data_IF_554827698692
#
_entry.id   IF_554827698692
#
_cell.length_a   1.000
_cell.length_b   1.000
_cell.length_c   1.000
_cell.angle_alpha   90.00
_cell.angle_beta   90.00
_cell.angle_gamma   90.00
#
_symmetry.space_group_name_H-M   'P 1'
#
loop_
_entity.id
_entity.type
_entity.pdbx_description
1 polymer ?
#
# COMPACT_ATOMS: atom_id res chain seq x y z
N UNK A 1 -12.19 -84.82 1.71
CA UNK A 1 -12.85 -84.19 2.14
C UNK A 1 -12.13 -83.29 2.95
N UNK A 2 -11.86 -81.94 3.08
CA UNK A 2 -11.05 -80.75 3.70
C UNK A 2 -12.09 -80.13 4.42
N UNK A 3 -11.77 -80.28 5.93
CA UNK A 3 -12.25 -79.36 6.61
C UNK A 3 -12.45 -78.12 6.91
N UNK A 4 -14.04 -77.41 6.68
CA UNK A 4 -14.09 -75.94 6.17
C UNK A 4 -13.80 -75.33 7.65
N UNK A 5 -12.99 -74.51 7.80
CA UNK A 5 -12.72 -73.87 9.52
C UNK A 5 -13.77 -72.85 9.07
N UNK A 6 -14.58 -72.26 9.87
CA UNK A 6 -16.02 -71.71 10.11
C UNK A 6 -14.83 -70.23 11.11
N UNK A 7 -15.15 -69.28 10.59
CA UNK A 7 -14.67 -67.99 11.26
C UNK A 7 -14.99 -67.86 12.47
N UNK A 8 -14.33 -67.68 13.82
CA UNK A 8 -15.04 -67.65 14.80
C UNK A 8 -15.43 -65.88 15.26
N UNK A 9 -16.08 -65.79 16.53
CA UNK A 9 -16.68 -65.03 16.75
C UNK A 9 -15.66 -63.51 17.10
N UNK A 10 -15.26 -64.02 17.90
CA UNK A 10 -13.41 -63.39 18.23
C UNK A 10 -12.82 -62.78 16.67
N UNK A 11 -12.47 -62.93 15.78
CA UNK A 11 -11.87 -62.89 14.70
C UNK A 11 -12.30 -61.84 13.76
N UNK A 12 -14.09 -61.64 13.62
CA UNK A 12 -14.76 -61.21 13.55
C UNK A 12 -15.13 -59.67 14.08
N UNK A 13 -14.53 -59.59 15.54
CA UNK A 13 -14.74 -58.74 16.80
C UNK A 13 -13.12 -57.95 16.49
N UNK A 14 -12.42 -58.63 16.48
CA UNK A 14 -10.98 -57.57 16.14
C UNK A 14 -10.74 -57.45 14.97
N UNK A 15 -11.58 -57.79 13.53
CA UNK A 15 -11.42 -57.09 12.51
C UNK A 15 -12.54 -55.84 12.22
N UNK A 16 -13.44 -55.92 12.70
CA UNK A 16 -14.38 -54.86 13.05
C UNK A 16 -13.46 -53.86 14.02
N UNK A 17 -12.66 -53.84 14.97
CA UNK A 17 -12.49 -53.25 15.93
C UNK A 17 -11.09 -52.40 15.17
N UNK A 18 -10.18 -53.16 14.05
CA UNK A 18 -8.91 -52.77 13.61
C UNK A 18 -9.74 -51.75 12.06
N UNK A 19 -10.91 -52.47 11.69
CA UNK A 19 -11.42 -51.52 10.50
C UNK A 19 -11.66 -50.02 11.38
N UNK A 20 -12.45 -50.38 12.51
CA UNK A 20 -12.82 -48.91 13.41
C UNK A 20 -11.64 -47.71 13.56
N UNK A 21 -10.68 -48.44 14.08
CA UNK A 21 -9.14 -47.66 14.09
C UNK A 21 -8.79 -47.12 12.66
N UNK A 22 -8.45 -47.80 11.74
CA UNK A 22 -8.13 -47.51 10.35
C UNK A 22 -9.15 -46.18 10.19
N UNK A 23 -10.43 -46.12 10.08
CA UNK A 23 -11.37 -45.66 9.74
C UNK A 23 -11.09 -44.32 10.17
N UNK A 24 -11.36 -44.26 11.91
CA UNK A 24 -10.64 -43.06 13.12
C UNK A 24 -9.31 -42.50 12.20
N UNK A 25 -8.46 -43.00 12.28
CA UNK A 25 -6.94 -42.21 11.73
C UNK A 25 -7.35 -41.89 10.30
N UNK A 26 -7.73 -42.23 9.85
CA UNK A 26 -7.77 -41.72 8.19
C UNK A 26 -8.89 -40.52 8.30
N UNK A 27 -9.77 -40.38 8.92
CA UNK A 27 -10.69 -39.40 9.07
C UNK A 27 -9.63 -38.22 9.53
N UNK A 28 -9.12 -37.97 10.60
CA UNK A 28 -8.61 -37.72 11.43
C UNK A 28 -7.27 -37.06 10.02
N UNK A 29 -6.50 -37.62 9.67
CA UNK A 29 -5.65 -37.24 8.56
C UNK A 29 -6.68 -36.48 7.58
N UNK A 30 -7.40 -36.43 7.40
CA UNK A 30 -8.43 -35.94 6.09
C UNK A 30 -8.48 -34.62 6.34
N UNK A 31 -9.34 -34.36 8.24
CA UNK A 31 -9.50 -33.44 8.72
C UNK A 31 -8.72 -32.34 8.66
N UNK A 32 -7.13 -32.79 9.51
CA UNK A 32 -5.84 -32.39 9.37
C UNK A 32 -5.57 -31.71 8.08
N UNK A 33 -5.82 -32.23 6.67
CA UNK A 33 -5.52 -31.86 5.41
C UNK A 33 -6.34 -30.50 5.07
N UNK A 34 -7.58 -30.95 5.35
CA UNK A 34 -8.79 -29.81 5.05
C UNK A 34 -8.32 -28.24 5.60
N UNK A 35 -7.38 -28.52 7.16
CA UNK A 35 -7.66 -27.47 8.30
C UNK A 35 -6.07 -26.71 7.89
N UNK A 36 -5.02 -27.49 7.05
CA UNK A 36 -3.76 -26.88 6.89
C UNK A 36 -4.26 -26.81 5.13
N UNK A 37 -4.98 -26.63 4.03
CA UNK A 37 -5.36 -26.27 3.20
C UNK A 37 -6.35 -25.22 3.22
N UNK A 38 -7.07 -24.72 4.03
CA UNK A 38 -7.31 -23.51 4.72
C UNK A 38 -6.97 -22.25 5.00
N UNK A 39 -6.22 -22.56 5.95
CA UNK A 39 -4.86 -21.72 6.64
C UNK A 39 -3.82 -21.34 5.18
N UNK A 40 -3.32 -22.52 4.21
CA UNK A 40 -2.99 -21.93 3.23
C UNK A 40 -3.37 -21.12 2.32
N UNK A 41 -4.70 -21.40 1.82
CA UNK A 41 -5.35 -20.32 1.33
C UNK A 41 -5.75 -18.87 1.70
N UNK A 42 -5.73 -18.66 3.26
CA UNK A 42 -6.05 -17.71 3.59
C UNK A 42 -4.82 -16.68 3.63
N UNK A 43 -3.66 -17.86 4.02
CA UNK A 43 -2.32 -16.66 3.80
C UNK A 43 -1.81 -16.14 2.21
N UNK A 44 -2.43 -16.91 1.36
CA UNK A 44 -2.17 -16.95 0.17
C UNK A 44 -3.15 -15.39 -0.49
N UNK A 45 -3.94 -15.82 0.16
CA UNK A 45 -5.15 -14.43 -0.40
C UNK A 45 -4.98 -13.15 0.62
N UNK A 46 -4.28 -13.30 1.95
CA UNK A 46 -3.58 -12.22 2.23
C UNK A 46 -2.61 -11.27 1.49
N UNK A 47 -1.47 -12.64 0.81
CA UNK A 47 -0.16 -12.13 0.39
C UNK A 47 -0.59 -11.47 -0.76
N UNK A 48 -1.74 -12.18 -1.34
CA UNK A 48 -1.69 -11.85 -2.91
C UNK A 48 -2.55 -10.04 -2.72
N UNK A 49 -3.46 -9.51 -1.79
CA UNK A 49 -3.54 -8.29 -1.16
C UNK A 49 -2.58 -7.58 -0.87
N UNK A 50 -1.80 -7.79 -0.02
CA UNK A 50 -0.65 -6.94 -0.04
C UNK A 50 0.11 -7.03 -1.28
N UNK A 51 0.47 -7.50 -2.25
CA UNK A 51 1.21 -7.71 -3.11
C UNK A 51 0.56 -6.77 -4.24
N UNK A 52 -0.56 -6.63 -4.65
CA UNK A 52 -1.43 -5.90 -5.23
C UNK A 52 -1.79 -4.45 -5.07
N UNK A 53 -1.47 -4.11 -3.42
CA UNK A 53 -1.74 -3.09 -2.72
C UNK A 53 -0.12 -2.33 -3.32
N UNK A 54 0.51 -2.88 -2.50
CA UNK A 54 1.73 -2.23 -3.30
C UNK A 54 2.63 -1.78 -4.98
N UNK A 55 2.09 -2.82 -5.37
CA UNK A 55 2.27 -2.56 -6.50
C UNK A 55 1.53 -1.46 -7.21
N UNK A 56 0.21 -1.06 -6.88
CA UNK A 56 -0.74 0.03 -6.92
C UNK A 56 -0.04 1.38 -6.41
N UNK A 57 0.27 1.02 -5.34
CA UNK A 57 1.45 1.89 -4.86
C UNK A 57 2.98 2.72 -5.13
N UNK A 58 3.52 1.50 -5.77
CA UNK A 58 4.66 1.77 -6.63
C UNK A 58 4.24 2.35 -7.46
N UNK A 59 2.99 2.30 -8.23
CA UNK A 59 2.35 2.67 -9.86
C UNK A 59 2.40 3.87 -9.54
N UNK A 60 1.47 4.55 -8.71
CA UNK A 60 1.57 5.76 -8.34
C UNK A 60 2.42 7.01 -8.18
N UNK A 61 3.41 6.17 -7.48
CA UNK A 61 5.08 6.74 -7.81
C UNK A 61 5.64 6.56 -8.91
N UNK A 62 5.76 5.54 -9.45
CA UNK A 62 6.07 5.81 -10.87
C UNK A 62 5.24 6.68 -12.23
N UNK A 63 4.40 6.71 -12.04
CA UNK A 63 3.59 8.08 -12.77
C UNK A 63 4.11 9.02 -11.81
N UNK A 64 4.36 9.34 -11.07
CA UNK A 64 4.63 11.17 -10.37
C UNK A 64 5.02 11.94 -11.44
N UNK A 65 4.95 13.08 -11.26
CA UNK A 65 4.79 14.28 -12.27
C UNK A 65 4.74 15.31 -11.29
N UNK A 66 6.04 16.50 -12.50
CA UNK A 66 5.64 17.98 -11.58
C UNK A 66 5.31 19.06 -12.72
N UNK A 67 3.75 19.43 -12.67
CA UNK A 67 3.25 20.00 -13.84
C UNK A 67 3.90 21.60 -13.43
N UNK A 68 4.58 21.30 -15.04
CA UNK A 68 5.18 22.78 -15.15
C UNK A 68 4.34 24.15 -15.22
N UNK A 69 4.29 25.57 -14.63
CA UNK A 69 3.44 26.51 -14.25
C UNK A 69 3.42 27.31 -13.55
N UNK A 70 2.79 28.18 -13.27
CA UNK A 70 2.46 29.13 -12.05
C UNK A 70 1.27 28.66 -11.10
N UNK A 71 2.22 28.56 -9.98
CA UNK A 71 1.72 28.15 -9.06
C UNK A 71 2.25 26.57 -8.46
N UNK A 72 2.93 26.85 -7.75
CA UNK A 72 4.33 24.91 -7.61
C UNK A 72 3.27 24.19 -6.78
N UNK A 73 2.62 23.47 -7.44
CA UNK A 73 1.85 22.13 -7.38
C UNK A 73 3.06 20.98 -6.84
N UNK A 74 3.31 21.04 -5.92
CA UNK A 74 4.45 19.41 -5.71
C UNK A 74 4.15 18.16 -6.26
N UNK A 75 5.49 17.62 -6.68
CA UNK A 75 4.58 16.17 -7.49
C UNK A 75 4.76 15.18 -6.36
N UNK A 76 5.15 15.11 -5.29
CA UNK A 76 4.75 14.56 -3.98
C UNK A 76 5.01 15.04 -2.85
N UNK A 77 4.02 15.12 -1.59
CA UNK A 77 4.25 15.64 -0.59
C UNK A 77 3.59 14.97 0.39
N UNK A 78 4.08 14.76 2.00
CA UNK A 78 3.65 14.02 3.15
C UNK A 78 3.32 15.50 3.59
N UNK A 79 2.31 15.88 4.53
CA UNK A 79 1.74 16.27 5.76
C UNK A 79 2.05 15.72 6.89
N UNK A 80 2.26 14.14 7.26
CA UNK A 80 2.65 13.78 8.46
C UNK A 80 1.06 12.71 8.84
N UNK A 81 0.07 12.92 7.71
CA UNK A 81 -1.11 12.31 7.77
C UNK A 81 -1.49 11.60 6.17
N UNK A 82 -0.88 12.38 5.15
CA UNK A 82 -1.75 12.47 3.41
C UNK A 82 -0.30 12.06 3.43
N UNK A 83 -0.05 10.95 2.15
CA UNK A 83 0.77 11.36 0.86
C UNK A 83 0.23 11.83 0.11
N UNK A 84 -0.06 12.84 -0.71
CA UNK A 84 -0.09 13.25 -2.25
C UNK A 84 0.86 12.95 -3.15
N UNK A 85 0.26 12.71 -4.40
CA UNK A 85 0.68 12.71 -5.48
C UNK A 85 0.36 13.30 -6.76
N UNK A 86 0.91 13.90 -7.72
CA UNK A 86 0.24 14.03 -8.66
C UNK A 86 0.87 13.13 -10.01
N UNK A 87 -0.06 12.33 -10.33
CA UNK A 87 0.48 11.20 -11.37
C UNK A 87 -0.29 11.67 -12.77
N UNK A 88 0.58 11.48 -13.83
CA UNK A 88 -0.30 11.02 -15.49
C UNK A 88 -0.73 10.68 -15.40
N UNK A 89 -2.10 11.03 -15.88
CA UNK A 89 -3.13 9.64 -16.14
C UNK A 89 -2.51 8.66 -17.30
N UNK A 90 -2.95 7.60 -16.97
CA UNK A 90 -2.61 6.67 -18.56
C UNK A 90 -3.78 6.45 -18.73
N UNK A 91 -4.97 6.99 -18.77
CA UNK A 91 -6.13 7.09 -19.54
C UNK A 91 -5.35 7.99 -21.15
N UNK A 92 -5.77 7.24 -22.23
CA UNK A 92 -5.80 7.61 -23.49
C UNK A 92 -7.31 8.25 -24.04
N UNK A 93 -7.25 9.92 -24.23
CA UNK A 93 -8.32 10.52 -25.23
C UNK A 93 -8.44 9.58 -26.28
N UNK A 94 -9.83 8.98 -27.06
CA UNK A 94 -9.95 8.81 -28.25
C UNK A 94 -9.56 9.92 -29.27
N UNK A 95 -9.76 11.16 -28.75
CA UNK A 95 -8.96 12.11 -29.78
C UNK A 95 -7.13 12.12 -30.01
N UNK A 96 -6.67 11.50 -29.06
CA UNK A 96 -5.24 11.31 -29.01
C UNK A 96 -4.42 12.55 -28.36
N UNK A 97 -5.77 13.84 -27.41
CA UNK A 97 -5.13 14.21 -26.58
C UNK A 97 -4.77 14.01 -25.48
N UNK A 98 -3.81 14.79 -24.65
CA UNK A 98 -3.46 14.53 -23.45
C UNK A 98 -4.71 13.92 -22.59
N UNK A 99 -4.43 12.92 -21.62
CA UNK A 99 -5.91 12.89 -20.66
C UNK A 99 -5.33 13.47 -19.50
N UNK A 100 -4.26 14.22 -19.42
CA UNK A 100 -4.22 15.58 -17.78
C UNK A 100 -3.47 14.40 -16.99
N UNK A 101 -3.53 14.81 -15.74
CA UNK A 101 -3.42 13.97 -13.91
C UNK A 101 -3.88 14.20 -13.66
N UNK A 102 -4.03 13.19 -12.37
CA UNK A 102 -4.63 12.74 -11.44
C UNK A 102 -4.01 13.60 -10.01
N UNK A 103 -4.52 13.55 -8.98
CA UNK A 103 -3.96 13.54 -7.69
C UNK A 103 -4.78 12.89 -6.96
N UNK A 104 -3.41 12.09 -6.49
CA UNK A 104 -3.85 10.62 -5.70
C UNK A 104 -3.33 10.73 -4.17
N UNK A 105 -3.87 10.14 -3.08
CA UNK A 105 -3.67 10.62 -2.07
C UNK A 105 -3.79 9.13 -1.02
N UNK A 106 -2.71 9.19 0.05
CA UNK A 106 -2.76 8.07 0.59
C UNK A 106 -2.83 8.13 1.78
N UNK A 107 -3.68 7.48 3.25
CA UNK A 107 -3.67 7.76 3.78
C UNK A 107 -3.90 6.53 5.01
N UNK A 108 -3.53 6.61 5.95
CA UNK A 108 -3.73 5.58 7.36
C UNK A 108 -4.34 6.60 8.64
N UNK A 109 -5.75 6.24 8.86
CA UNK A 109 -6.72 6.35 10.14
C UNK A 109 -7.09 5.43 10.97
N UNK A 110 -6.51 5.06 11.98
CA UNK A 110 -7.53 4.34 12.87
C UNK A 110 -8.78 4.96 13.21
N UNK A 111 -9.71 4.32 13.25
CA UNK A 111 -11.10 4.37 14.13
C UNK A 111 -11.26 3.90 15.62
N UNK A 112 -12.56 5.31 16.27
CA UNK A 112 -12.31 4.56 17.61
C UNK A 112 -11.74 4.12 18.54
N UNK A 113 -10.39 4.21 18.47
CA UNK A 113 -9.44 4.10 19.76
C UNK A 113 -8.66 2.85 19.15
N UNK A 114 -9.04 2.09 18.33
CA UNK A 114 -8.20 0.63 17.34
C UNK A 114 -6.84 1.24 17.50
N UNK A 115 -5.82 -0.29 17.50
CA UNK A 115 -4.70 0.11 17.09
C UNK A 115 -4.69 -0.02 15.82
N UNK A 116 -5.53 -0.36 15.03
CA UNK A 116 -5.35 -0.57 13.45
C UNK A 116 -6.65 0.15 12.40
N UNK A 117 -6.79 0.58 11.80
CA UNK A 117 -6.89 0.94 10.63
C UNK A 117 -7.26 0.80 9.25
N UNK A 118 -7.97 1.34 8.39
CA UNK A 118 -7.52 0.91 6.80
C UNK A 118 -6.46 1.92 6.22
N UNK A 119 -5.51 1.59 5.51
CA UNK A 119 -4.42 2.18 4.11
C UNK A 119 -5.92 2.41 3.61
N UNK A 120 -6.17 3.89 3.06
CA UNK A 120 -6.74 3.90 2.07
C UNK A 120 -6.17 4.89 1.10
N UNK A 121 -6.95 4.74 -0.48
CA UNK A 121 -6.29 5.34 -1.02
C UNK A 121 -7.25 6.09 -1.99
N UNK A 122 -7.29 7.57 -2.02
CA UNK A 122 -8.10 8.64 -3.14
C UNK A 122 -7.80 8.64 -4.21
N UNK A 123 -8.23 8.93 -5.02
CA UNK A 123 -7.90 9.63 -6.56
C UNK A 123 -9.07 10.39 -7.13
N UNK A 124 -9.06 11.91 -7.43
CA UNK A 124 -9.33 12.62 -8.39
C UNK A 124 -10.07 11.72 -9.78
N UNK A 125 -10.80 12.84 -10.01
CA UNK A 125 -11.19 13.01 -11.52
C UNK A 125 -10.28 13.41 -12.43
N UNK A 126 -10.00 13.30 -13.98
CA UNK A 126 -8.55 13.35 -14.47
C UNK A 126 -8.88 15.03 -14.85
N UNK A 127 -7.70 15.73 -14.47
CA UNK A 127 -7.73 17.21 -14.24
C UNK A 127 -6.26 17.44 -15.52
N UNK A 128 -6.91 18.82 -15.68
CA UNK A 128 -6.37 19.68 -17.03
C UNK A 128 -5.59 20.66 -17.05
N UNK A 129 -6.42 21.32 -15.45
CA UNK A 129 -5.83 22.72 -15.40
C UNK A 129 -5.53 22.63 -14.26
N UNK A 130 -4.20 23.71 -13.87
CA UNK A 130 -3.59 23.49 -12.83
C UNK A 130 -4.66 24.23 -11.47
N UNK A 131 -5.54 24.92 -11.60
CA UNK A 131 -6.48 25.10 -10.81
C UNK A 131 -7.08 24.37 -10.14
N UNK A 132 -7.56 23.03 -10.77
CA UNK A 132 -8.09 22.29 -10.70
C UNK A 132 -7.46 21.42 -9.70
N UNK A 133 -5.89 21.31 -10.34
CA UNK A 133 -4.99 20.54 -9.80
C UNK A 133 -5.04 21.07 -7.88
N UNK A 134 -4.75 22.25 -7.86
CA UNK A 134 -4.98 22.90 -7.10
C UNK A 134 -5.76 22.68 -5.82
N UNK A 135 -6.94 22.89 -6.33
CA UNK A 135 -8.38 22.11 -5.86
C UNK A 135 -8.03 21.07 -5.34
N UNK A 136 -7.62 19.77 -6.31
CA UNK A 136 -7.99 18.66 -5.86
C UNK A 136 -6.71 18.24 -4.61
N UNK A 137 -5.62 18.77 -4.12
CA UNK A 137 -4.92 18.83 -3.41
C UNK A 137 -5.38 19.45 -2.51
N UNK A 138 -6.20 20.36 -1.92
CA UNK A 138 -6.95 21.04 -0.90
C UNK A 138 -7.85 19.59 -0.60
N UNK A 139 -8.52 19.10 -1.47
CA UNK A 139 -9.30 18.05 -1.26
C UNK A 139 -8.92 17.37 -0.47
N UNK A 140 -7.82 16.41 -1.15
CA UNK A 140 -7.12 15.90 -0.40
C UNK A 140 -6.62 15.56 0.58
N UNK A 141 -6.09 16.98 0.86
CA UNK A 141 -5.76 17.59 2.54
C UNK A 141 -6.49 17.19 3.53
N UNK A 142 -7.88 17.91 3.21
CA UNK A 142 -9.08 17.48 3.75
C UNK A 142 -9.70 16.50 4.16
N UNK A 143 -9.70 15.50 3.05
CA UNK A 143 -10.44 13.99 3.16
C UNK A 143 -9.06 13.18 4.03
N UNK A 144 -7.94 14.05 4.02
CA UNK A 144 -6.66 13.33 5.37
C UNK A 144 -7.22 13.65 6.56
N UNK A 145 -7.83 14.36 7.04
CA UNK A 145 -8.05 14.68 7.99
C UNK A 145 -9.57 14.63 8.31
N UNK A 146 -10.71 14.31 7.59
CA UNK A 146 -11.96 13.59 7.91
C UNK A 146 -12.44 12.65 6.90
N UNK A 147 -13.18 11.64 7.37
CA UNK A 147 -13.45 10.79 6.35
C UNK A 147 -14.43 10.92 5.60
N UNK A 148 -15.01 12.27 5.19
CA UNK A 148 -15.96 12.92 4.31
C UNK A 148 -15.36 12.61 2.71
N UNK A 149 -15.99 11.43 2.27
CA UNK A 149 -15.81 11.74 0.34
C UNK A 149 -16.63 12.89 -0.18
N UNK A 150 -15.97 13.34 -1.10
CA UNK A 150 -16.64 13.97 -1.82
C UNK A 150 -16.92 13.16 -3.05
N UNK A 151 -18.77 12.94 -3.56
CA UNK A 151 -19.08 12.56 -4.27
C UNK A 151 -18.73 11.99 -5.77
N UNK A 152 -17.38 12.53 -6.32
CA UNK A 152 -16.84 12.59 -7.65
C UNK A 152 -15.73 11.23 -7.37
N UNK A 153 -14.97 11.88 -6.32
CA UNK A 153 -13.70 10.79 -5.81
C UNK A 153 -13.56 9.13 -5.72
N UNK A 154 -12.71 8.73 -6.15
CA UNK A 154 -13.22 7.26 -5.85
C UNK A 154 -11.90 6.73 -4.85
N UNK A 155 -12.37 6.26 -4.04
CA UNK A 155 -11.85 5.82 -2.43
C UNK A 155 -11.59 4.72 -2.59
N UNK A 156 -10.82 4.05 -2.22
CA UNK A 156 -10.52 2.08 -1.91
C UNK A 156 -9.71 1.93 -0.75
N UNK A 157 -10.21 1.29 -0.22
CA UNK A 157 -9.76 0.44 1.10
C UNK A 157 -8.61 -0.73 0.85
N UNK A 158 -7.40 -0.15 1.24
CA UNK A 158 -6.47 -1.55 1.01
C UNK A 158 -6.39 -2.35 1.96
N UNK A 159 -5.91 -2.30 2.81
CA UNK A 159 -5.31 -3.05 3.74
C UNK A 159 -4.99 -2.35 5.52
N UNK A 160 -5.60 -3.34 5.85
CA UNK A 160 -5.59 -2.40 7.70
C UNK A 160 -3.98 -2.58 8.16
N UNK A 161 -3.68 -1.34 8.74
CA UNK A 161 -2.67 -0.84 9.16
C UNK A 161 -2.55 -0.96 10.83
N UNK A 162 -1.61 -0.65 11.28
CA UNK A 162 -1.51 0.08 12.40
C UNK A 162 -0.55 1.72 12.24
N UNK A 163 0.12 1.48 11.22
CA UNK A 163 0.87 2.43 11.50
C UNK A 163 1.78 2.82 10.08
N UNK A 164 2.43 4.00 9.70
CA UNK A 164 2.62 4.22 8.65
C UNK A 164 3.70 5.50 8.55
N UNK A 165 5.03 5.58 8.66
CA UNK A 165 6.36 6.70 8.18
C UNK A 165 6.48 6.66 6.97
N UNK A 166 6.92 7.98 6.73
CA UNK A 166 7.42 8.26 4.99
C UNK A 166 8.61 9.30 5.46
N UNK A 167 10.11 8.51 4.76
CA UNK A 167 10.74 9.59 4.54
C UNK A 167 11.29 9.68 2.90
N UNK A 168 11.86 10.53 2.80
CA UNK A 168 12.09 10.96 1.26
C UNK A 168 14.01 11.11 1.17
N UNK A 169 14.37 10.40 0.25
CA UNK A 169 15.72 10.66 0.15
C UNK A 169 16.19 11.54 -0.95
N UNK A 170 16.79 12.83 -0.63
CA UNK A 170 16.84 14.16 -1.58
C UNK A 170 18.23 14.65 -1.30
N UNK A 171 19.08 15.33 -1.72
CA UNK A 171 20.54 15.83 -1.38
C UNK A 171 21.15 14.30 -1.09
N UNK A 172 21.32 13.48 -2.04
CA UNK A 172 22.15 12.13 -0.66
C UNK A 172 21.88 12.17 0.51
N UNK A 173 20.86 12.21 1.00
CA UNK A 173 20.36 11.65 2.59
C UNK A 173 19.04 11.48 2.94
N UNK A 174 18.34 10.32 3.33
CA UNK A 174 17.56 10.45 4.13
C UNK A 174 16.77 11.05 4.89
N UNK A 175 15.69 12.23 4.88
CA UNK A 175 15.26 12.86 5.69
C UNK A 175 13.78 12.53 6.18
N UNK A 176 13.31 12.36 7.28
CA UNK A 176 11.54 12.17 7.57
C UNK A 176 11.09 13.52 6.54
N UNK A 177 10.16 12.62 5.94
CA UNK A 177 9.84 13.94 4.67
C UNK A 177 8.61 14.66 5.28
N UNK A 178 8.01 15.07 6.67
CA UNK A 178 8.19 16.43 7.62
C UNK A 178 8.83 17.41 8.19
N UNK A 179 10.45 16.59 7.83
CA UNK A 179 11.76 17.94 8.60
C UNK A 179 11.94 18.49 7.30
N UNK A 180 12.62 19.89 7.27
CA UNK A 180 13.07 20.96 6.44
C UNK A 180 14.19 20.47 5.35
N UNK A 181 14.74 19.41 5.85
CA UNK A 181 15.48 18.44 5.25
C UNK A 181 14.81 17.62 4.17
N UNK A 182 13.68 16.94 4.43
CA UNK A 182 13.02 15.89 3.65
C UNK A 182 12.09 17.09 2.81
N UNK A 183 11.65 18.14 3.45
CA UNK A 183 10.84 18.87 2.46
C UNK A 183 11.10 20.37 2.36
N UNK A 184 11.70 19.89 1.10
CA UNK A 184 12.08 21.30 0.64
C UNK A 184 11.34 22.51 0.18
N UNK A 185 10.12 22.59 0.08
CA UNK A 185 8.66 22.73 -0.39
C UNK A 185 8.08 23.69 1.02
N UNK A 186 8.43 23.78 2.05
CA UNK A 186 8.04 24.26 3.07
C UNK A 186 8.06 25.89 2.63
N UNK A 187 7.35 26.41 2.48
CA UNK A 187 7.42 28.37 2.24
C UNK A 187 6.90 28.82 3.67
N UNK A 188 8.33 28.92 4.38
CA UNK A 188 8.69 30.28 5.33
C UNK A 188 9.27 29.13 6.24
N UNK A 189 10.11 29.92 6.58
CA UNK A 189 11.12 30.50 7.64
C UNK A 189 12.60 30.34 6.94
N UNK A 190 12.72 31.70 6.34
CA UNK A 190 14.22 32.76 5.82
C UNK A 190 14.98 32.63 7.61
N UNK A 191 15.87 32.04 8.25
CA UNK A 191 16.44 32.44 9.15
C UNK A 191 18.42 31.83 8.53
N UNK A 192 18.98 32.71 7.99
CA UNK A 192 20.40 32.85 7.94
C UNK A 192 21.07 31.68 7.10
N UNK A 193 21.14 32.22 6.29
CA UNK A 193 22.84 32.02 5.15
C UNK A 193 22.81 30.51 5.14
N UNK A 194 22.65 30.31 4.14
CA UNK A 194 23.51 29.61 2.96
C UNK A 194 22.95 30.33 1.53
N UNK A 195 23.97 30.97 0.72
CA UNK A 195 24.30 31.15 -0.26
C UNK A 195 24.43 30.25 -1.61
N UNK A 196 22.93 29.46 -1.77
CA UNK A 196 22.78 28.79 -2.67
C UNK A 196 21.63 29.36 -3.57
N UNK A 197 21.90 29.97 -4.75
CA UNK A 197 20.81 29.61 -5.45
C UNK A 197 20.19 28.69 -5.96
N UNK A 198 19.29 28.68 -5.31
CA UNK A 198 18.28 27.24 -5.48
C UNK A 198 17.05 27.93 -6.08
N UNK A 199 16.30 28.24 -7.41
CA UNK A 199 15.17 28.80 -7.59
C UNK A 199 14.14 26.85 -7.30
N UNK A 200 13.88 27.14 -6.17
CA UNK A 200 13.23 25.81 -5.49
C UNK A 200 12.01 25.71 -6.56
N UNK A 201 12.28 24.56 -7.76
CA UNK A 201 11.81 24.22 -8.40
C UNK A 201 11.59 23.24 -7.40
N UNK A 202 9.93 22.33 -7.66
CA UNK A 202 9.16 21.17 -7.24
C UNK A 202 9.64 20.18 -7.11
N UNK A 203 11.03 19.49 -6.95
CA UNK A 203 11.43 18.35 -7.50
C UNK A 203 10.94 16.92 -6.86
N UNK A 204 10.46 16.17 -7.56
CA UNK A 204 10.51 14.72 -6.74
C UNK A 204 11.60 14.73 -6.32
N UNK A 205 11.33 13.92 -4.88
CA UNK A 205 12.36 13.21 -4.39
C UNK A 205 13.42 11.99 -5.09
N UNK A 206 14.35 11.76 -5.15
CA UNK A 206 15.33 10.96 -6.00
C UNK A 206 15.13 9.29 -5.28
N UNK A 207 14.35 8.98 -4.27
CA UNK A 207 13.49 7.90 -3.22
C UNK A 207 12.31 8.38 -2.58
N UNK A 208 11.58 7.27 -2.45
CA UNK A 208 10.82 7.29 -0.97
C UNK A 208 10.58 6.21 -0.35
N UNK A 209 10.51 5.91 0.71
CA UNK A 209 10.41 4.73 2.00
C UNK A 209 9.39 5.02 2.37
N UNK A 210 8.65 4.22 2.49
CA UNK A 210 7.60 3.59 3.30
C UNK A 210 7.64 2.84 4.05
N UNK A 211 7.72 3.05 5.97
CA UNK A 211 7.51 1.75 6.75
C UNK A 211 6.03 1.68 7.16
N UNK A 212 5.74 0.84 7.02
CA UNK A 212 4.49 0.66 7.18
C UNK A 212 4.47 -1.01 8.05
N UNK A 213 3.62 -0.32 9.36
CA UNK A 213 2.95 -1.58 10.88
C UNK A 213 1.78 -2.22 9.81
N UNK A 214 2.13 -3.60 9.49
CA UNK A 214 0.96 -4.39 9.48
C UNK A 214 0.27 -4.64 11.10
N UNK A 215 -1.02 -4.64 10.57
CA UNK A 215 -1.99 -5.36 11.47
C UNK A 215 -1.67 -6.07 11.76
N UNK A 216 -1.75 -6.64 13.74
CA UNK A 216 -1.46 -7.66 14.36
C UNK A 216 -1.78 -9.23 14.21
N UNK A 217 -3.09 -9.57 13.40
CA UNK A 217 -4.04 -10.43 12.44
C UNK A 217 -3.22 -11.42 11.58
N UNK A 218 -2.71 -10.06 10.64
CA UNK A 218 -1.70 -10.16 9.70
C UNK A 218 -0.46 -11.43 9.89
N UNK A 219 0.01 -11.51 11.11
CA UNK A 219 1.20 -12.22 11.45
C UNK A 219 2.40 -12.01 10.75
N UNK A 220 2.16 -10.59 10.31
CA UNK A 220 3.64 -9.83 9.85
C UNK A 220 3.84 -8.63 10.05
N UNK A 221 4.81 -8.11 11.02
CA UNK A 221 5.34 -7.22 11.93
C UNK A 221 5.37 -5.79 10.59
N UNK A 222 6.42 -5.28 10.34
CA UNK A 222 6.92 -4.10 10.00
C UNK A 222 7.50 -4.40 8.78
N UNK A 223 7.10 -3.55 7.71
CA UNK A 223 7.58 -3.80 6.14
C UNK A 223 7.89 -2.94 5.82
N UNK A 224 9.61 -2.53 5.09
CA UNK A 224 10.00 -1.47 4.77
C UNK A 224 9.54 -1.29 3.07
N UNK A 225 9.12 -0.03 2.44
CA UNK A 225 9.42 -0.35 0.68
C UNK A 225 9.68 0.76 0.34
N UNK A 226 10.80 0.99 -0.27
CA UNK A 226 11.39 1.43 -1.24
C UNK A 226 11.25 1.72 -2.45
N UNK A 227 10.93 3.23 -2.78
CA UNK A 227 10.80 3.39 -4.23
C UNK A 227 11.68 4.31 -4.99
N UNK A 228 12.49 4.20 -5.66
CA UNK A 228 13.19 4.98 -6.60
C UNK A 228 13.01 4.86 -7.73
N UNK A 229 13.22 6.48 -8.15
CA UNK A 229 12.76 7.12 -9.56
C UNK A 229 12.77 6.79 -10.25
N UNK A 230 12.71 6.48 -11.45
CA UNK A 230 13.03 5.90 -12.77
C UNK A 230 13.79 7.17 -13.08
N UNK A 231 14.96 6.90 -13.83
CA UNK A 231 15.57 7.49 -14.22
C UNK A 231 16.67 8.65 -13.71
N UNK A 232 16.36 8.17 -12.25
CA UNK A 232 18.04 8.80 -11.69
C UNK A 232 19.06 8.17 -11.43
N UNK A 233 20.27 9.11 -12.35
CA UNK A 233 21.36 8.51 -12.44
C UNK A 233 22.34 9.33 -10.95
N UNK A 234 22.50 8.58 -10.60
CA UNK A 234 23.58 8.49 -9.63
C UNK A 234 24.74 9.10 -10.12
N UNK A 235 25.34 10.50 -10.04
CA UNK A 235 26.35 11.10 -10.37
C UNK A 235 26.39 11.52 -11.30
N UNK A 236 26.48 12.59 -11.94
CA UNK A 236 27.54 13.48 -13.06
C UNK A 236 28.60 14.01 -11.31
N UNK A 237 29.53 13.32 -11.36
CA UNK A 237 30.76 14.10 -10.90
C UNK A 237 31.00 14.91 -11.71
#
# INVERSE_FOLDING_TARGET
MRPQRGFTLVEVLIALALMAVMGGLSWQGLDSLMRNRSAVQTEHARSTVLGTVLAQWRADLNAATVLPGQGQVSGIDWDGRVLRITRRSTEVNPDGSDAGVWVVAWRWQSEGGQTSGPWQRWQSESLRDSANVQQAWAQAAVWGQNSITDGNARQTDALPLQGWQIYFYRDNAWGNALSSAGNSNSPGMVTGASTGSGTGNPSLPDAVRAVIQLAPDSGRGSITIDWVRPNWSVGRS
#
